data_IF_569779581871
#
_entry.id   IF_569779581871
#
_cell.length_a   1.000
_cell.length_b   1.000
_cell.length_c   1.000
_cell.angle_alpha   90.00
_cell.angle_beta   90.00
_cell.angle_gamma   90.00
#
_symmetry.space_group_name_H-M   'P 1'
#
loop_
_entity.id
_entity.type
_entity.pdbx_description
1 polymer ?
#
# COMPACT_ATOMS: atom_id res chain seq x y z
N UNK A 1 16.58 71.12 16.63
CA UNK A 1 16.44 70.17 17.22
C UNK A 1 16.45 68.82 16.21
N UNK A 2 17.77 68.16 16.38
CA UNK A 2 18.30 67.48 17.03
C UNK A 2 17.86 66.10 17.59
N UNK A 3 17.71 65.51 17.30
CA UNK A 3 18.28 64.09 18.01
C UNK A 3 18.50 62.86 16.99
N UNK A 4 20.07 62.59 16.84
CA UNK A 4 20.73 61.83 16.03
C UNK A 4 21.18 60.56 17.29
N UNK A 5 20.93 59.69 16.85
CA UNK A 5 20.81 58.24 18.01
C UNK A 5 22.23 58.03 17.45
N UNK A 6 23.20 57.82 18.45
CA UNK A 6 24.11 56.98 18.52
C UNK A 6 23.67 55.64 19.22
N UNK A 7 23.88 55.27 18.09
CA UNK A 7 23.89 54.00 18.37
C UNK A 7 25.37 53.15 19.09
N UNK A 8 25.76 53.36 20.11
CA UNK A 8 26.95 52.83 20.67
C UNK A 8 27.15 51.39 20.61
N UNK A 9 27.58 50.46 19.60
CA UNK A 9 28.05 49.21 19.80
C UNK A 9 29.61 49.05 20.78
N UNK A 10 29.49 49.16 21.84
CA UNK A 10 30.53 48.76 22.90
C UNK A 10 31.23 47.60 22.61
N UNK A 11 32.43 47.80 21.39
CA UNK A 11 33.45 46.79 21.57
C UNK A 11 34.58 46.54 22.63
N UNK A 12 34.99 46.03 23.06
CA UNK A 12 36.26 45.77 24.29
C UNK A 12 37.29 45.97 23.48
N UNK A 13 38.26 46.87 23.97
CA UNK A 13 39.33 47.51 23.45
C UNK A 13 40.42 46.84 24.00
N UNK A 14 41.89 45.82 23.98
CA UNK A 14 42.86 46.23 24.63
C UNK A 14 43.62 47.61 24.85
N UNK A 15 44.40 46.88 26.01
CA UNK A 15 45.26 48.36 26.17
C UNK A 15 45.91 49.07 24.74
N UNK A 16 46.64 48.19 23.73
CA UNK A 16 47.34 48.58 22.45
C UNK A 16 46.00 48.80 21.48
N UNK A 17 45.04 48.86 21.55
CA UNK A 17 44.36 49.62 20.37
C UNK A 17 43.52 48.59 19.27
N UNK A 18 44.05 47.12 19.41
CA UNK A 18 43.59 46.37 18.77
C UNK A 18 42.29 45.86 19.49
N UNK A 19 41.44 45.53 17.81
CA UNK A 19 39.84 45.54 18.01
C UNK A 19 40.07 43.45 18.75
N UNK A 20 39.65 43.68 20.15
CA UNK A 20 39.08 41.85 20.85
C UNK A 20 38.37 41.48 19.24
N UNK A 21 38.94 40.42 19.03
CA UNK A 21 37.98 39.48 18.08
C UNK A 21 36.77 39.52 18.90
N UNK A 22 35.48 39.80 18.59
CA UNK A 22 34.25 39.76 18.89
C UNK A 22 33.57 38.35 19.07
N UNK A 23 34.09 37.69 19.98
CA UNK A 23 34.21 35.93 20.54
C UNK A 23 32.84 35.40 20.24
N UNK A 24 31.70 36.68 20.35
CA UNK A 24 30.40 35.95 20.19
C UNK A 24 30.00 36.09 18.96
N UNK A 25 30.44 36.95 18.31
CA UNK A 25 30.57 36.71 16.40
C UNK A 25 30.87 35.43 15.94
N UNK A 26 32.02 35.11 16.05
CA UNK A 26 32.79 34.00 16.18
C UNK A 26 32.15 32.91 16.40
N UNK A 27 31.27 33.22 17.83
CA UNK A 27 30.52 31.83 18.23
C UNK A 27 29.82 31.36 17.52
N UNK A 28 28.74 32.53 17.04
CA UNK A 28 27.53 32.66 16.36
C UNK A 28 27.85 31.91 14.98
N UNK A 29 28.77 32.22 14.22
CA UNK A 29 29.30 32.03 13.03
C UNK A 29 29.24 30.26 13.07
N UNK A 30 30.21 29.84 14.56
CA UNK A 30 29.98 28.29 14.44
C UNK A 30 29.30 27.57 14.82
N UNK A 31 28.22 28.30 15.20
CA UNK A 31 26.93 27.67 16.06
C UNK A 31 26.14 27.51 14.45
N UNK A 32 26.06 28.62 13.50
CA UNK A 32 25.37 28.48 12.37
C UNK A 32 25.89 27.10 11.67
N UNK A 33 27.38 27.16 11.20
CA UNK A 33 28.23 26.30 10.38
C UNK A 33 27.98 24.90 10.99
N UNK A 34 27.73 24.35 12.49
CA UNK A 34 27.31 23.64 12.95
C UNK A 34 25.81 23.34 12.70
N UNK A 35 25.02 24.17 13.02
CA UNK A 35 23.48 23.87 12.62
C UNK A 35 23.23 23.56 11.00
N UNK A 36 23.90 24.38 9.99
CA UNK A 36 24.43 23.72 8.55
C UNK A 36 24.86 22.11 8.28
N UNK A 37 25.88 22.01 8.68
CA UNK A 37 26.50 20.53 8.62
C UNK A 37 25.67 19.67 9.86
N UNK A 38 25.06 19.42 10.80
CA UNK A 38 24.14 19.19 11.58
C UNK A 38 22.84 18.61 10.51
N UNK A 39 22.08 19.81 9.87
CA UNK A 39 20.89 19.94 8.61
C UNK A 39 21.12 18.61 8.01
N UNK A 40 22.41 19.31 7.07
CA UNK A 40 23.22 17.61 5.93
C UNK A 40 23.14 16.43 6.62
N UNK A 41 23.57 16.34 7.80
CA UNK A 41 24.20 15.07 8.57
C UNK A 41 22.31 14.43 9.15
N UNK A 42 20.85 14.98 9.08
CA UNK A 42 20.29 14.46 9.58
C UNK A 42 19.60 14.14 8.32
N UNK A 43 19.92 12.60 8.01
CA UNK A 43 19.17 11.55 7.22
C UNK A 43 17.69 11.29 7.93
N UNK A 44 17.01 11.67 7.23
CA UNK A 44 14.96 11.52 7.85
C UNK A 44 14.76 9.93 7.85
N UNK A 45 15.67 8.93 7.21
CA UNK A 45 15.69 7.69 7.13
C UNK A 45 16.55 6.68 7.02
N UNK A 46 16.47 5.31 8.05
CA UNK A 46 17.16 4.15 8.89
C UNK A 46 17.45 3.85 7.32
N UNK A 47 18.12 4.22 6.67
CA UNK A 47 18.50 3.37 5.37
C UNK A 47 18.83 1.43 6.14
N UNK A 48 18.36 0.64 5.45
CA UNK A 48 18.38 -0.71 6.13
C UNK A 48 18.86 -1.10 4.41
N UNK A 49 19.96 -0.63 3.75
CA UNK A 49 20.17 -1.01 2.08
C UNK A 49 22.50 -0.87 2.52
N UNK A 50 22.74 -2.30 2.20
CA UNK A 50 23.88 -2.57 2.05
C UNK A 50 24.91 -1.91 1.17
N UNK A 51 24.21 -1.21 -0.18
CA UNK A 51 24.75 -0.41 -0.92
C UNK A 51 24.97 1.22 -0.93
N UNK A 52 24.86 1.86 0.06
CA UNK A 52 25.34 3.04 0.59
C UNK A 52 26.16 3.35 1.56
N UNK A 53 27.51 2.70 1.33
CA UNK A 53 29.16 2.89 1.88
C UNK A 53 29.12 3.53 0.85
N UNK A 54 29.19 5.03 0.62
CA UNK A 54 29.20 6.25 -0.14
C UNK A 54 30.99 6.49 0.11
N UNK A 55 31.55 5.70 -0.84
CA UNK A 55 32.84 5.46 -0.81
C UNK A 55 33.86 3.99 -1.00
N UNK A 56 33.34 2.62 -0.92
CA UNK A 56 33.68 1.57 -1.33
C UNK A 56 34.55 1.33 -2.82
N UNK A 57 35.16 1.41 -3.16
CA UNK A 57 36.13 1.77 -4.57
C UNK A 57 35.21 -0.26 -4.78
N UNK A 58 35.03 -0.05 -6.16
CA UNK A 58 34.49 -1.07 -6.60
C UNK A 58 35.17 -2.88 -6.30
N UNK A 59 35.25 -3.80 -5.83
CA UNK A 59 35.44 -4.46 -5.45
C UNK A 59 36.35 -5.03 -7.18
N UNK A 60 37.72 -4.95 -6.75
CA UNK A 60 38.64 -5.25 -8.22
C UNK A 60 38.41 -7.03 -8.31
N UNK A 61 37.49 -6.78 -9.47
CA UNK A 61 37.18 -8.54 -9.82
C UNK A 61 38.36 -9.64 -9.76
N UNK A 62 38.62 -10.27 -9.53
CA UNK A 62 39.88 -11.20 -9.40
C UNK A 62 39.75 -11.72 -10.91
N UNK A 63 40.73 -12.39 -11.68
CA UNK A 63 41.34 -12.64 -12.81
C UNK A 63 40.93 -14.03 -12.96
N UNK A 64 40.16 -14.92 -11.78
CA UNK A 64 39.75 -16.15 -11.65
C UNK A 64 38.39 -16.39 -11.97
N UNK A 65 37.38 -14.97 -11.33
CA UNK A 65 35.76 -15.07 -11.35
C UNK A 65 35.90 -13.94 -12.64
N UNK A 66 35.92 -14.18 -13.49
CA UNK A 66 35.55 -13.86 -15.15
C UNK A 66 33.71 -13.29 -14.87
N UNK A 67 33.42 -12.14 -14.91
CA UNK A 67 31.56 -11.75 -14.63
C UNK A 67 31.37 -12.10 -15.82
N UNK A 68 31.57 -12.71 -16.99
CA UNK A 68 30.69 -13.24 -17.80
C UNK A 68 30.04 -13.99 -17.17
N UNK A 69 28.86 -13.74 -17.36
CA UNK A 69 27.60 -14.52 -16.77
C UNK A 69 27.16 -15.48 -17.68
N UNK A 70 27.97 -15.73 -18.56
CA UNK A 70 27.32 -16.64 -19.60
C UNK A 70 27.23 -18.05 -19.15
N UNK A 71 27.81 -18.23 -18.26
CA UNK A 71 27.47 -19.88 -17.56
C UNK A 71 26.66 -19.65 -16.49
N UNK A 72 25.49 -21.19 -16.65
CA UNK A 72 23.82 -20.75 -16.21
C UNK A 72 24.46 -21.18 -14.55
N UNK A 73 25.68 -21.82 -14.18
CA UNK A 73 26.07 -22.04 -12.78
C UNK A 73 27.14 -20.83 -12.55
N UNK A 74 27.44 -20.30 -13.29
CA UNK A 74 27.99 -18.65 -12.56
C UNK A 74 27.70 -18.40 -10.66
N UNK A 75 28.26 -17.95 -10.19
CA UNK A 75 28.41 -17.67 -8.73
C UNK A 75 27.94 -16.15 -9.23
N UNK A 76 26.73 -15.90 -8.47
CA UNK A 76 26.51 -14.24 -8.58
C UNK A 76 27.39 -13.56 -6.86
N UNK A 77 27.73 -12.28 -6.94
CA UNK A 77 28.10 -11.38 -5.78
C UNK A 77 26.66 -10.88 -5.32
N UNK A 78 26.60 -10.50 -3.89
CA UNK A 78 25.67 -9.48 -3.69
C UNK A 78 25.64 -8.19 -4.17
N UNK A 79 26.78 -7.66 -4.63
CA UNK A 79 26.83 -6.06 -5.21
C UNK A 79 26.14 -6.86 -6.92
N UNK A 80 26.03 -7.76 -7.41
CA UNK A 80 25.63 -8.32 -8.31
C UNK A 80 24.04 -8.03 -8.20
N UNK A 81 23.49 -8.47 -7.52
CA UNK A 81 22.05 -9.34 -6.76
C UNK A 81 22.01 -7.51 -6.76
N UNK A 82 22.21 -6.90 -5.92
CA UNK A 82 21.92 -5.07 -5.64
C UNK A 82 21.29 -4.56 -7.02
N UNK A 83 22.26 -4.39 -7.96
CA UNK A 83 21.84 -3.86 -9.18
C UNK A 83 20.82 -4.32 -10.04
N UNK A 84 20.54 -5.75 -9.87
CA UNK A 84 18.87 -6.67 -10.49
C UNK A 84 17.78 -6.45 -9.23
N UNK A 85 16.89 -5.20 -9.59
CA UNK A 85 16.05 -4.95 -8.84
C UNK A 85 15.10 -5.34 -9.48
N UNK A 86 14.18 -6.61 -8.86
CA UNK A 86 13.10 -7.31 -9.34
C UNK A 86 11.41 -6.59 -9.14
N UNK A 87 11.16 -6.57 -10.88
CA UNK A 87 9.68 -5.47 -10.79
C UNK A 87 8.83 -7.08 -9.64
N UNK A 88 8.41 -6.57 -8.66
CA UNK A 88 7.02 -7.35 -7.78
C UNK A 88 6.21 -7.34 -8.41
N UNK A 89 5.58 -8.49 -9.10
CA UNK A 89 4.78 -8.88 -9.52
C UNK A 89 3.37 -9.87 -9.09
N UNK A 90 2.66 -9.61 -9.57
CA UNK A 90 1.63 -10.61 -8.66
C UNK A 90 0.14 -11.20 -9.40
N UNK A 91 0.20 -12.36 -9.71
CA UNK A 91 -0.95 -12.73 -10.33
C UNK A 91 -2.57 -12.75 -10.20
N UNK A 92 -2.67 -12.17 -9.00
CA UNK A 92 -3.88 -12.22 -8.24
C UNK A 92 -4.30 -10.46 -8.67
N UNK A 93 -3.66 -9.67 -8.79
CA UNK A 93 -3.78 -8.19 -8.97
C UNK A 93 -3.85 -7.68 -10.54
N UNK A 94 -4.85 -6.92 -10.54
CA UNK A 94 -4.73 -6.26 -12.23
C UNK A 94 -3.04 -5.90 -12.58
N UNK A 95 -2.87 -6.06 -13.78
CA UNK A 95 -1.97 -5.97 -14.43
C UNK A 95 -1.88 -4.51 -15.32
N UNK A 96 -0.63 -3.93 -15.65
CA UNK A 96 -0.58 -2.86 -16.21
C UNK A 96 -1.29 -2.51 -17.54
N UNK A 97 -1.29 -3.48 -18.62
CA UNK A 97 -2.15 -3.70 -19.16
C UNK A 97 -3.81 -4.46 -18.98
N UNK A 98 -3.96 -4.53 -18.00
CA UNK A 98 -5.21 -4.58 -17.83
C UNK A 98 -6.18 -3.23 -17.19
N UNK A 99 -4.93 -2.46 -16.36
CA UNK A 99 -5.43 -1.68 -15.95
C UNK A 99 -5.65 -0.06 -17.32
N UNK A 100 -4.64 -0.42 -18.56
CA UNK A 100 -4.83 0.34 -19.75
C UNK A 100 -6.30 0.03 -20.62
N UNK A 101 -7.13 -1.39 -20.45
CA UNK A 101 -8.21 -1.46 -20.60
C UNK A 101 -9.48 -0.68 -20.12
N UNK A 102 -9.18 -1.49 -18.88
CA UNK A 102 -10.21 -0.57 -17.82
C UNK A 102 -10.40 0.98 -18.25
N UNK A 103 -8.88 1.81 -17.99
CA UNK A 103 -9.33 3.23 -18.46
C UNK A 103 -9.86 3.43 -19.49
N UNK A 104 -9.50 2.55 -21.01
CA UNK A 104 -10.02 3.08 -22.08
C UNK A 104 -11.62 2.63 -21.93
N UNK A 105 -12.17 1.39 -21.00
CA UNK A 105 -13.44 1.26 -21.28
C UNK A 105 -14.39 2.24 -20.37
N UNK A 106 -13.59 3.37 -19.61
CA UNK A 106 -13.91 3.70 -18.35
C UNK A 106 -14.02 5.49 -19.53
N UNK A 107 -13.34 5.60 -20.33
CA UNK A 107 -13.05 6.10 -21.00
C UNK A 107 -14.16 6.62 -22.50
N UNK A 108 -14.90 5.50 -22.50
CA UNK A 108 -15.77 5.19 -23.65
C UNK A 108 -17.08 4.91 -23.05
N UNK A 109 -17.48 5.05 -21.26
CA UNK A 109 -18.49 5.78 -20.52
C UNK A 109 -18.33 6.88 -20.62
N UNK A 110 -17.44 7.74 -21.00
CA UNK A 110 -17.86 9.21 -20.67
C UNK A 110 -16.94 9.73 -19.51
N UNK A 111 -16.26 9.08 -19.25
CA UNK A 111 -15.15 9.38 -17.65
C UNK A 111 -14.28 10.23 -18.07
N UNK A 112 -13.64 11.60 -17.94
CA UNK A 112 -12.54 12.10 -18.39
C UNK A 112 -11.25 11.69 -18.51
N UNK A 113 -10.18 10.97 -19.29
CA UNK A 113 -8.89 10.60 -18.68
C UNK A 113 -8.20 11.32 -17.28
N UNK A 114 -8.13 12.37 -17.46
CA UNK A 114 -7.76 12.89 -15.67
C UNK A 114 -8.48 12.77 -14.48
N UNK A 115 -9.62 11.95 -14.51
CA UNK A 115 -10.66 11.49 -13.29
C UNK A 115 -10.85 10.05 -13.38
N UNK A 116 -10.19 9.18 -14.35
CA UNK A 116 -10.15 7.55 -14.35
C UNK A 116 -9.54 7.41 -12.85
N UNK A 117 -8.44 7.84 -12.47
CA UNK A 117 -7.87 6.99 -11.34
C UNK A 117 -8.76 7.57 -9.83
N UNK A 118 -9.31 9.13 -9.78
CA UNK A 118 -9.94 8.79 -9.09
C UNK A 118 -11.68 8.10 -9.11
N UNK A 119 -12.36 7.98 -10.09
CA UNK A 119 -13.42 6.97 -10.23
C UNK A 119 -12.99 5.46 -9.56
N UNK A 120 -11.97 4.74 -10.06
CA UNK A 120 -11.19 3.74 -9.80
C UNK A 120 -10.89 3.68 -8.48
N UNK A 121 -10.51 4.73 -7.88
CA UNK A 121 -10.28 4.92 -5.96
C UNK A 121 -11.67 4.56 -5.48
N UNK A 122 -12.87 5.85 -5.86
CA UNK A 122 -14.32 5.64 -5.70
C UNK A 122 -14.78 3.81 -5.65
N UNK A 123 -14.31 3.31 -6.88
CA UNK A 123 -14.88 1.89 -6.90
C UNK A 123 -14.38 1.19 -5.67
N UNK A 124 -12.56 1.34 -5.39
CA UNK A 124 -12.37 0.38 -4.39
C UNK A 124 -12.43 0.79 -3.15
N UNK A 125 -13.26 2.08 -3.07
CA UNK A 125 -13.77 2.59 -1.66
C UNK A 125 -15.34 1.58 -1.43
N UNK A 126 -15.97 1.88 -2.44
CA UNK A 126 -17.09 1.37 -2.89
C UNK A 126 -17.56 -0.16 -2.74
N UNK A 127 -16.12 -0.75 -3.26
CA UNK A 127 -16.23 -2.49 -2.69
C UNK A 127 -15.47 -2.72 -2.17
N UNK A 128 -15.22 -1.70 -0.49
CA UNK A 128 -14.90 -1.88 0.88
C UNK A 128 -16.34 -2.49 1.62
N UNK A 129 -17.21 -1.71 1.27
CA UNK A 129 -19.00 -2.16 1.98
C UNK A 129 -19.65 -2.81 1.28
N UNK A 130 -19.86 -2.97 -0.03
CA UNK A 130 -20.36 -3.70 -0.53
C UNK A 130 -19.79 -5.14 -0.68
N UNK A 131 -18.68 -5.46 -1.11
CA UNK A 131 -18.10 -6.78 -1.42
C UNK A 131 -17.34 -6.26 -2.86
N UNK A 132 -16.44 -7.11 -3.25
CA UNK A 132 -16.16 -7.26 -4.62
C UNK A 132 -16.69 -8.61 -5.68
N UNK A 133 -17.84 -9.14 -4.86
CA UNK A 133 -17.79 -10.26 -5.74
C UNK A 133 -19.06 -10.22 -7.51
N UNK A 134 -18.98 -11.07 -7.99
CA UNK A 134 -19.54 -10.99 -9.46
C UNK A 134 -21.33 -10.64 -9.04
N UNK A 135 -21.70 -11.04 -8.04
CA UNK A 135 -22.83 -11.30 -7.49
C UNK A 135 -23.81 -10.36 -6.58
N UNK A 136 -22.74 -9.03 -6.81
CA UNK A 136 -22.97 -7.69 -6.31
C UNK A 136 -24.43 -6.42 -6.82
N UNK A 137 -25.26 -6.15 -6.03
CA UNK A 137 -25.75 -5.15 -6.94
C UNK A 137 -25.50 -3.97 -6.39
N UNK A 138 -24.41 -3.38 -7.54
CA UNK A 138 -24.20 -1.60 -7.09
C UNK A 138 -25.52 -0.77 -6.99
N UNK A 139 -25.29 0.07 -6.35
CA UNK A 139 -26.31 0.90 -6.50
C UNK A 139 -25.55 2.64 -6.16
N UNK A 140 -26.31 3.87 -6.66
CA UNK A 140 -25.65 5.17 -6.71
C UNK A 140 -24.56 5.41 -7.75
N UNK A 141 -23.77 6.60 -7.10
CA UNK A 141 -23.06 7.17 -8.34
C UNK A 141 -21.78 7.65 -8.08
N UNK A 142 -20.42 7.64 -8.87
CA UNK A 142 -19.01 8.09 -8.53
C UNK A 142 -19.22 9.09 -9.22
N UNK A 143 -18.82 10.76 -8.41
CA UNK A 143 -18.78 11.79 -8.59
C UNK A 143 -17.42 12.40 -9.08
N UNK A 144 -17.18 13.31 -9.43
CA UNK A 144 -16.42 14.11 -9.83
C UNK A 144 -16.17 15.28 -9.96
N UNK A 145 -15.18 16.42 -9.99
CA UNK A 145 -15.29 17.60 -10.47
C UNK A 145 -15.58 17.51 -11.83
N UNK A 146 -17.15 18.24 -12.14
CA UNK A 146 -17.73 18.30 -13.42
C UNK A 146 -18.46 17.26 -14.34
N UNK A 147 -18.75 15.98 -13.49
CA UNK A 147 -19.60 15.20 -14.11
C UNK A 147 -19.81 13.98 -12.77
N UNK A 148 -20.50 13.07 -12.81
CA UNK A 148 -21.17 12.06 -11.76
C UNK A 148 -21.29 11.17 -13.30
N UNK A 149 -21.20 9.87 -13.09
CA UNK A 149 -21.46 8.46 -13.53
C UNK A 149 -22.19 7.34 -12.52
N UNK A 150 -22.99 6.71 -13.11
CA UNK A 150 -23.58 5.24 -12.47
C UNK A 150 -22.80 4.33 -12.07
N UNK A 151 -23.18 4.02 -11.04
CA UNK A 151 -21.86 2.54 -10.35
C UNK A 151 -22.31 1.69 -11.01
N UNK A 152 -23.44 1.29 -11.13
CA UNK A 152 -23.44 -0.07 -11.65
C UNK A 152 -23.26 0.11 -13.20
N UNK A 153 -22.82 0.70 -13.92
CA UNK A 153 -22.89 0.95 -15.51
C UNK A 153 -21.11 0.72 -15.09
N UNK A 154 -20.44 1.35 -14.34
CA UNK A 154 -18.77 0.79 -14.10
C UNK A 154 -18.37 -0.41 -13.86
N UNK A 155 -19.64 -0.54 -12.56
CA UNK A 155 -19.01 -2.38 -11.69
C UNK A 155 -19.40 -3.07 -13.22
N UNK A 156 -20.20 -3.19 -13.73
CA UNK A 156 -20.86 -3.67 -14.99
C UNK A 156 -19.64 -3.73 -16.14
N UNK A 157 -19.35 -3.01 -16.59
CA UNK A 157 -17.94 -2.87 -17.51
C UNK A 157 -16.80 -3.25 -16.92
N UNK A 158 -16.39 -2.95 -15.61
CA UNK A 158 -15.54 -4.06 -15.16
C UNK A 158 -15.34 -5.34 -14.69
N UNK A 159 -17.12 -5.95 -14.86
CA UNK A 159 -17.43 -7.11 -14.60
C UNK A 159 -17.22 -8.16 -15.86
N UNK A 160 -17.08 -7.28 -17.03
CA UNK A 160 -17.18 -8.03 -18.30
C UNK A 160 -16.11 -9.15 -18.74
N UNK A 161 -14.47 -8.72 -17.90
CA UNK A 161 -13.70 -9.69 -17.84
C UNK A 161 -13.82 -10.43 -16.40
N UNK A 162 -13.68 -11.81 -16.66
CA UNK A 162 -13.67 -12.64 -15.28
C UNK A 162 -12.53 -12.24 -14.76
N UNK A 163 -12.94 -11.18 -12.60
CA UNK A 163 -12.14 -10.96 -11.52
C UNK A 163 -11.82 -9.83 -12.16
N UNK A 164 -11.87 -8.90 -13.05
CA UNK A 164 -11.33 -7.59 -13.37
C UNK A 164 -11.51 -6.88 -12.06
N UNK A 165 -13.02 -6.31 -11.60
CA UNK A 165 -13.34 -6.10 -10.70
C UNK A 165 -12.70 -6.40 -9.23
N UNK A 166 -12.23 -7.54 -8.99
CA UNK A 166 -11.44 -8.19 -7.94
C UNK A 166 -10.09 -7.64 -7.87
N UNK A 167 -9.51 -8.30 -9.33
CA UNK A 167 -7.96 -7.84 -9.30
C UNK A 167 -7.53 -5.90 -9.14
N UNK A 168 -8.97 -5.27 -9.39
CA UNK A 168 -8.41 -3.50 -9.35
C UNK A 168 -8.71 -3.43 -8.07
N UNK A 169 -9.72 -3.91 -7.39
CA UNK A 169 -9.42 -3.68 -5.52
C UNK A 169 -8.83 -4.42 -5.02
N UNK A 170 -8.11 -5.34 -5.55
CA UNK A 170 -6.43 -5.58 -4.56
C UNK A 170 -5.65 -4.72 -5.02
N UNK A 171 -5.43 -4.30 -6.28
CA UNK A 171 -4.73 -3.34 -6.31
C UNK A 171 -4.61 -1.79 -5.55
N UNK A 172 -5.89 -1.79 -5.30
CA UNK A 172 -6.03 -0.14 -4.38
C UNK A 172 -6.06 -0.54 -3.26
N UNK A 173 -6.25 -2.04 -2.34
CA UNK A 173 -6.06 -2.30 -1.01
C UNK A 173 -5.33 -1.38 -0.44
N UNK A 174 -3.94 -0.96 -0.68
CA UNK A 174 -3.39 -0.27 0.21
C UNK A 174 -3.75 1.37 0.86
N UNK A 175 -4.25 1.68 -0.49
CA UNK A 175 -5.12 2.94 -0.26
C UNK A 175 -6.39 3.07 0.36
N UNK A 176 -7.38 1.92 -0.12
CA UNK A 176 -8.31 1.68 0.67
C UNK A 176 -8.07 1.59 1.94
N UNK A 177 -6.96 0.82 2.52
CA UNK A 177 -6.65 0.71 4.15
C UNK A 177 -6.62 2.01 4.48
N UNK A 178 -5.63 2.78 3.98
CA UNK A 178 -5.20 4.28 4.52
C UNK A 178 -6.53 5.06 4.33
N UNK A 179 -7.59 5.02 3.67
CA UNK A 179 -8.65 5.87 3.37
C UNK A 179 -9.67 5.38 4.85
N UNK A 180 -10.09 4.28 4.59
CA UNK A 180 -10.64 3.86 6.45
C UNK A 180 -9.95 3.91 7.21
N UNK A 181 -8.88 4.41 7.28
CA UNK A 181 -8.29 4.77 8.92
C UNK A 181 -8.25 6.10 9.03
N UNK A 182 -8.03 7.05 8.14
CA UNK A 182 -8.19 8.57 7.88
C UNK A 182 -9.41 8.80 8.40
N UNK A 183 -10.36 8.54 7.64
CA UNK A 183 -11.68 8.78 8.05
C UNK A 183 -12.69 7.61 9.56
N UNK A 184 -11.97 6.78 9.75
CA UNK A 184 -12.49 5.99 11.28
C UNK A 184 -13.41 5.52 10.76
N UNK A 185 -13.46 5.09 9.29
CA UNK A 185 -14.98 4.33 8.60
C UNK A 185 -14.55 2.94 8.61
N UNK A 186 -15.06 1.74 9.30
CA UNK A 186 -14.68 0.87 8.73
C UNK A 186 -15.16 0.40 7.57
N UNK A 187 -15.53 -0.66 6.92
CA UNK A 187 -16.14 -1.55 6.39
C UNK A 187 -17.57 -1.56 6.42
N UNK A 188 -19.24 -1.71 6.30
CA UNK A 188 -19.81 -1.25 6.36
C UNK A 188 -20.71 -2.18 7.04
N UNK A 189 -20.68 -3.41 6.70
CA UNK A 189 -20.94 -4.38 7.23
C UNK A 189 -20.10 -5.45 8.12
N UNK A 190 -19.14 -5.23 8.65
CA UNK A 190 -18.31 -5.30 10.02
C UNK A 190 -19.17 -6.60 10.95
N UNK A 191 -19.82 -5.94 11.00
CA UNK A 191 -21.06 -6.95 12.47
C UNK A 191 -21.37 -7.83 12.17
N UNK A 192 -22.29 -7.75 10.36
CA UNK A 192 -22.86 -9.14 10.20
C UNK A 192 -21.97 -9.94 9.52
N UNK A 193 -20.48 -9.69 9.47
CA UNK A 193 -19.66 -10.62 9.03
C UNK A 193 -19.00 -11.34 10.32
N UNK A 194 -19.50 -10.67 11.64
CA UNK A 194 -19.23 -11.18 13.10
C UNK A 194 -17.51 -10.81 13.08
N UNK A 195 -17.33 -9.88 12.71
CA UNK A 195 -15.83 -9.12 12.98
C UNK A 195 -16.20 -8.24 14.47
N UNK A 196 -14.72 -8.87 15.28
CA UNK A 196 -14.85 -8.01 16.58
C UNK A 196 -14.38 -6.21 16.41
N UNK A 197 -15.00 -5.49 17.50
CA UNK A 197 -15.07 -3.81 16.77
C UNK A 197 -13.35 -3.41 17.03
N UNK A 198 -12.53 -4.14 17.84
CA UNK A 198 -10.85 -4.10 17.77
C UNK A 198 -10.43 -4.48 16.19
N UNK A 199 -10.85 -5.22 15.40
CA UNK A 199 -10.25 -6.12 14.37
C UNK A 199 -11.55 -5.94 13.32
N UNK A 200 -12.25 -4.88 13.27
CA UNK A 200 -13.25 -4.21 12.10
C UNK A 200 -12.91 -3.69 11.03
N UNK A 201 -11.62 -2.87 10.49
CA UNK A 201 -10.91 -2.74 9.43
C UNK A 201 -10.65 -3.86 8.70
N UNK A 202 -10.67 -4.87 9.18
CA UNK A 202 -10.16 -6.22 8.20
C UNK A 202 -11.13 -6.87 7.71
N UNK A 203 -12.38 -5.95 7.65
CA UNK A 203 -13.76 -6.62 7.62
C UNK A 203 -14.11 -6.33 5.67
N UNK A 204 -13.22 -6.33 4.87
CA UNK A 204 -13.20 -6.44 3.39
C UNK A 204 -12.13 -7.14 2.80
N UNK A 205 -13.03 -7.86 1.67
CA UNK A 205 -12.41 -8.72 0.67
C UNK A 205 -11.24 -8.46 0.37
N UNK A 206 -10.73 -7.46 -0.23
CA UNK A 206 -8.98 -7.32 -0.38
C UNK A 206 -8.15 -7.09 0.77
N UNK A 207 -8.33 -7.07 2.24
CA UNK A 207 -7.80 -6.97 2.91
C UNK A 207 -6.18 -7.78 3.14
N UNK A 208 -6.27 -9.38 2.38
CA UNK A 208 -4.54 -9.46 2.44
C UNK A 208 -3.27 -9.00 1.49
N UNK A 209 -4.27 -8.04 0.58
CA UNK A 209 -3.33 -7.34 -0.35
C UNK A 209 -2.83 -5.77 0.07
N UNK A 210 -3.19 -5.48 1.34
CA UNK A 210 -2.71 -4.06 1.92
C UNK A 210 -1.28 -4.00 2.21
N UNK A 211 -0.18 -5.64 2.26
CA UNK A 211 0.86 -5.33 2.62
C UNK A 211 1.62 -5.47 1.36
N UNK A 212 0.90 -5.99 0.16
CA UNK A 212 1.39 -6.70 -1.26
C UNK A 212 2.10 -5.43 -1.66
N UNK A 213 3.37 -5.51 -1.79
CA UNK A 213 4.47 -4.37 -2.22
C UNK A 213 4.70 -3.99 -3.83
N UNK A 214 3.27 -5.27 -5.00
CA UNK A 214 3.14 -5.17 -6.08
C UNK A 214 1.60 -4.34 -6.23
N UNK A 215 1.44 -3.94 -4.96
CA UNK A 215 -0.59 -3.15 -4.94
C UNK A 215 0.12 -1.37 -5.08
N UNK A 216 -0.46 -0.46 -5.57
CA UNK A 216 -0.58 0.76 -5.13
C UNK A 216 -0.47 0.95 -3.70
N UNK A 217 0.76 1.59 -3.52
CA UNK A 217 1.18 1.98 -2.50
C UNK A 217 1.39 3.72 -2.39
N UNK A 218 0.50 4.17 -1.31
CA UNK A 218 0.19 5.28 -0.89
C UNK A 218 1.62 6.15 -0.85
N UNK A 219 1.52 7.41 -1.12
CA UNK A 219 2.83 8.48 -1.35
C UNK A 219 3.31 8.22 0.23
N UNK A 220 3.33 8.23 1.53
CA UNK A 220 3.30 8.71 2.67
C UNK A 220 3.31 6.66 3.66
N UNK A 221 3.29 6.02 2.90
CA UNK A 221 3.00 4.99 3.08
C UNK A 221 1.97 4.50 3.95
N UNK A 222 1.61 3.12 4.73
CA UNK A 222 0.79 2.73 5.33
C UNK A 222 0.70 3.47 7.00
N UNK A 223 -0.17 4.32 7.18
CA UNK A 223 -0.51 4.80 8.45
C UNK A 223 -0.50 3.67 9.46
N UNK A 224 -1.08 2.58 9.48
CA UNK A 224 -0.20 1.85 10.64
C UNK A 224 -0.25 -0.18 9.92
N UNK A 225 0.45 -0.56 10.03
CA UNK A 225 0.29 -2.04 9.68
C UNK A 225 -1.21 -2.96 9.97
N UNK A 226 -1.15 -3.98 9.40
CA UNK A 226 -2.22 -5.09 9.80
C UNK A 226 -1.80 -5.44 11.18
N UNK A 227 -2.71 -5.76 12.24
CA UNK A 227 -2.16 -6.79 13.42
C UNK A 227 -1.91 -8.07 12.63
N UNK A 228 -1.57 -8.50 14.17
CA UNK A 228 -2.28 -10.16 13.65
C UNK A 228 -2.81 -10.61 13.84
N UNK A 229 -4.37 -9.69 15.05
CA UNK A 229 -5.37 -10.29 15.11
C UNK A 229 -6.55 -9.82 14.47
N UNK A 230 -6.26 -8.66 13.32
CA UNK A 230 -6.88 -8.25 11.53
C UNK A 230 -6.71 -9.22 10.78
N UNK A 231 -5.63 -9.58 10.90
CA UNK A 231 -4.63 -10.94 9.95
C UNK A 231 -5.78 -12.09 10.42
N UNK A 232 -5.48 -12.67 11.58
CA UNK A 232 -6.26 -14.07 11.74
C UNK A 232 -7.87 -14.01 11.30
N UNK A 233 -8.63 -13.04 11.91
CA UNK A 233 -9.90 -12.46 11.92
C UNK A 233 -10.30 -12.76 10.52
N UNK A 234 -9.67 -11.97 9.76
CA UNK A 234 -10.14 -11.81 8.26
C UNK A 234 -9.69 -13.22 7.47
N UNK A 235 -8.48 -14.00 7.72
CA UNK A 235 -8.48 -15.65 7.60
C UNK A 235 -9.58 -16.44 7.75
N UNK A 236 -10.19 -16.00 8.73
CA UNK A 236 -10.86 -17.36 9.78
C UNK A 236 -12.25 -16.75 8.59
N UNK A 237 -13.11 -15.46 8.79
CA UNK A 237 -13.91 -15.24 7.73
C UNK A 237 -14.07 -16.09 6.04
N UNK A 238 -12.80 -15.40 5.87
CA UNK A 238 -12.48 -15.54 4.95
C UNK A 238 -12.55 -17.33 4.40
N UNK A 239 -11.91 -17.82 5.18
CA UNK A 239 -12.36 -19.59 4.81
C UNK A 239 -13.53 -19.69 5.47
N UNK A 240 -14.78 -19.24 6.02
CA UNK A 240 -16.17 -19.45 6.59
C UNK A 240 -16.81 -19.27 4.89
N UNK A 241 -15.97 -17.83 4.64
CA UNK A 241 -16.64 -17.23 3.63
C UNK A 241 -16.87 -18.53 2.27
N UNK A 242 -16.17 -19.05 2.10
CA UNK A 242 -15.23 -20.18 0.96
C UNK A 242 -16.13 -21.68 1.47
N UNK A 243 -16.05 -21.66 2.96
CA UNK A 243 -16.87 -23.12 2.66
C UNK A 243 -18.14 -23.14 2.98
N UNK A 244 -19.12 -21.64 2.97
CA UNK A 244 -20.26 -21.40 2.88
C UNK A 244 -20.61 -21.71 0.81
N UNK A 245 -19.64 -20.99 0.35
CA UNK A 245 -20.13 -20.84 -1.08
C UNK A 245 -19.47 -22.32 -1.40
N UNK A 246 -18.86 -23.06 -1.07
CA UNK A 246 -18.29 -24.46 -1.84
C UNK A 246 -19.72 -25.67 -1.07
N UNK A 247 -20.12 -25.02 -0.15
CA UNK A 247 -21.19 -26.32 0.34
C UNK A 247 -22.27 -25.52 -1.37
N UNK A 248 -22.80 -24.94 -1.35
CA UNK A 248 -24.19 -24.68 -2.82
C UNK A 248 -23.68 -25.35 -4.29
N UNK A 249 -21.86 -25.05 -4.16
CA UNK A 249 -21.54 -25.88 -5.13
C UNK A 249 -21.33 -27.64 -5.29
N UNK A 250 -21.52 -27.94 -3.89
CA UNK A 250 -21.35 -28.85 -3.71
C UNK A 250 -21.90 -30.70 -5.06
N UNK A 251 -23.15 -30.05 -5.15
CA UNK A 251 -23.91 -30.73 -6.20
C UNK A 251 -23.66 -30.52 -7.58
N UNK A 252 -22.95 -29.53 -7.79
CA UNK A 252 -22.07 -29.53 -9.46
C UNK A 252 -23.12 -28.81 -10.17
N UNK A 253 -24.66 -29.40 -10.44
CA UNK A 253 -26.21 -28.96 -11.16
C UNK A 253 -27.39 -28.64 -9.89
N UNK A 254 -27.84 -28.10 -10.38
CA UNK A 254 -29.16 -27.51 -10.13
C UNK A 254 -30.35 -28.15 -10.16
N UNK A 255 -30.17 -29.51 -10.89
CA UNK A 255 -31.14 -30.39 -11.33
C UNK A 255 -31.76 -31.02 -10.08
N UNK A 256 -33.55 -30.52 -9.52
CA UNK A 256 -33.80 -31.24 -8.57
C UNK A 256 -33.71 -32.81 -8.65
N UNK A 257 -33.10 -33.34 -9.32
CA UNK A 257 -33.42 -35.07 -9.39
C UNK A 257 -31.82 -35.25 -8.75
N UNK A 258 -30.61 -34.34 -9.20
CA UNK A 258 -29.29 -34.51 -8.27
C UNK A 258 -29.32 -34.00 -6.65
N UNK A 259 -30.27 -32.87 -6.71
CA UNK A 259 -30.02 -31.87 -5.64
C UNK A 259 -30.89 -32.54 -4.47
N UNK A 260 -32.39 -32.79 -4.84
CA UNK A 260 -33.36 -33.15 -3.63
C UNK A 260 -33.85 -32.36 -3.36
N UNK A 261 -33.82 -31.11 -3.72
CA UNK A 261 -34.23 -29.88 -3.23
C UNK A 261 -33.68 -29.36 -2.29
N UNK A 262 -32.58 -29.96 -1.80
CA UNK A 262 -31.75 -29.57 -0.65
C UNK A 262 -30.78 -28.85 -1.19
N UNK A 263 -29.87 -27.91 -0.44
CA UNK A 263 -28.50 -27.02 -0.37
C UNK A 263 -27.64 -28.09 -0.20
N UNK A 264 -26.51 -27.89 -0.22
CA UNK A 264 -25.28 -28.89 0.23
C UNK A 264 -25.14 -29.31 1.49
N UNK A 265 -24.85 -30.40 1.86
CA UNK A 265 -24.90 -30.55 3.60
C UNK A 265 -23.64 -29.43 4.03
N UNK A 266 -23.74 -29.09 5.67
CA UNK A 266 -22.77 -27.99 6.31
C UNK A 266 -21.29 -29.15 6.41
N UNK A 267 -20.48 -28.55 6.04
CA UNK A 267 -19.06 -29.24 5.91
C UNK A 267 -18.35 -29.26 7.29
N UNK A 268 -18.31 -30.34 7.74
CA UNK A 268 -18.24 -31.21 9.13
C UNK A 268 -16.75 -31.16 9.24
N UNK A 269 -16.15 -30.12 9.89
CA UNK A 269 -14.72 -30.30 10.08
C UNK A 269 -14.12 -30.49 11.22
N UNK A 270 -13.63 -31.45 12.09
CA UNK A 270 -13.53 -31.96 13.29
C UNK A 270 -11.67 -31.50 13.75
N UNK A 271 -12.37 -30.24 14.47
CA UNK A 271 -11.38 -29.14 14.71
C UNK A 271 -10.48 -30.00 16.38
N UNK A 272 -11.11 -30.76 17.14
CA UNK A 272 -10.97 -31.26 18.19
C UNK A 272 -9.53 -32.71 18.19
N UNK A 273 -9.32 -33.05 17.09
CA UNK A 273 -8.10 -33.71 16.93
C UNK A 273 -6.58 -33.51 16.76
N UNK A 274 -6.47 -31.77 16.83
CA UNK A 274 -5.20 -31.43 17.51
C UNK A 274 -5.09 -31.88 18.50
N UNK A 275 -4.92 -33.13 19.28
CA UNK A 275 -3.88 -33.63 20.25
C UNK A 275 -2.88 -32.65 20.73
N UNK A 276 -3.07 -31.45 21.74
CA UNK A 276 -2.18 -30.77 22.38
C UNK A 276 -1.23 -31.99 23.19
N UNK A 277 -0.52 -32.58 22.31
CA UNK A 277 0.62 -33.53 22.69
C UNK A 277 1.38 -33.02 24.01
N UNK A 278 1.70 -33.57 25.04
CA UNK A 278 2.49 -33.67 26.38
C UNK A 278 3.86 -32.03 26.03
#
# INVERSE_FOLDING_TARGET
MSVKEAEKSGVPKAPDGTLLPDIDAELQKRLDDLREFLRKTQRASEITNPGFELGRPELKKSVFNSDKHTHIYGKWSIDQLSRIVPKKISNNMATAEEMAKVQIILEGLGVPTEHVAEVLLQVAIYCKDVSSSAYMDPSGTFDWKGGSILSDSVIAALRKDDNTLRRVCRLYAPVTWNYMLTHKAPPSDWAAMGFKYGDRFAAFDCFDYVENPAAIQPAEGLIRKPTPSEKLAHNTFKRLALDKANRNELYSNLNPEITGGTLGPEIVRDFGKVKRGP
#
